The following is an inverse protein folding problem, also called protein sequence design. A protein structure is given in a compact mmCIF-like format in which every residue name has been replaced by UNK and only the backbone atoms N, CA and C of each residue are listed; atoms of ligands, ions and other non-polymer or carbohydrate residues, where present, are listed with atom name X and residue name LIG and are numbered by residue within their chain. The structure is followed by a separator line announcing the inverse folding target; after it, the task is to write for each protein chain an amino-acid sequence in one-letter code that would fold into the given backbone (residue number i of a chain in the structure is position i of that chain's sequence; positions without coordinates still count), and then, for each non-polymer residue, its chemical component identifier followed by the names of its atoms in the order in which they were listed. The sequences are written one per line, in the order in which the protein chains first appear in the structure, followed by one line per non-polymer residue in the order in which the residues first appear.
data_IF_038466138328
#
_entry.id   IF_038466138328
#
_cell.length_a   1.000
_cell.length_b   1.000
_cell.length_c   1.000
_cell.angle_alpha   90.00
_cell.angle_beta   90.00
_cell.angle_gamma   90.00
#
_symmetry.space_group_name_H-M   'P 1'
#
loop_
_entity.id
_entity.type
_entity.pdbx_description
1 polymer ?
#
# COMPACT_ATOMS: atom_id res chain seq x y z
N UNK A 1 23.38 3.68 10.34
CA UNK A 1 22.60 3.58 9.32
C UNK A 1 21.30 2.76 9.61
N UNK A 2 19.89 3.80 10.19
CA UNK A 2 18.91 3.05 10.88
C UNK A 2 17.96 3.10 9.52
N UNK A 3 17.71 2.27 8.94
CA UNK A 3 16.53 2.76 7.75
C UNK A 3 15.26 3.16 8.60
N UNK A 4 14.90 4.15 7.35
CA UNK A 4 13.48 5.00 8.39
C UNK A 4 12.69 3.84 8.60
N UNK A 5 11.93 2.59 7.79
CA UNK A 5 11.62 2.17 8.24
C UNK A 5 11.00 1.46 9.44
N UNK A 6 12.21 1.53 10.43
CA UNK A 6 12.19 0.94 11.72
C UNK A 6 11.28 1.98 12.65
N UNK A 7 10.55 3.12 12.44
CA UNK A 7 9.93 4.05 13.65
C UNK A 7 8.39 3.66 13.38
N UNK A 8 7.96 2.94 12.53
CA UNK A 8 6.53 2.60 12.95
C UNK A 8 6.26 1.30 13.65
N UNK A 9 6.23 0.79 14.61
CA UNK A 9 6.20 -0.47 15.23
C UNK A 9 5.48 -1.33 14.37
N UNK A 10 6.36 -2.66 13.83
CA UNK A 10 5.98 -4.35 13.80
C UNK A 10 4.99 -4.28 12.54
N UNK A 11 4.47 -3.57 11.83
CA UNK A 11 3.72 -3.38 10.51
C UNK A 11 3.82 -3.19 9.66
N UNK A 12 3.75 -3.57 8.26
CA UNK A 12 4.35 -3.44 7.11
C UNK A 12 3.04 -2.61 6.39
N UNK A 13 3.30 -1.31 6.64
CA UNK A 13 2.25 -0.07 6.32
C UNK A 13 2.57 0.22 4.95
N UNK A 14 4.21 0.00 4.50
CA UNK A 14 4.52 0.31 2.82
C UNK A 14 5.83 -1.08 2.69
N UNK A 15 5.93 -1.29 1.45
CA UNK A 15 6.48 -2.07 0.88
C UNK A 15 6.76 -1.90 -0.25
N UNK A 16 8.55 -2.10 -0.78
CA UNK A 16 8.70 -1.91 -2.36
C UNK A 16 9.00 -3.51 -2.93
N UNK A 17 8.45 -3.12 -4.09
CA UNK A 17 8.58 -4.43 -5.26
C UNK A 17 8.24 -3.98 -6.96
N UNK A 18 8.84 -4.75 -7.37
CA UNK A 18 9.25 -4.34 -8.78
C UNK A 18 9.50 -2.84 -9.09
N UNK A 19 10.27 -1.87 -8.25
CA UNK A 19 10.35 -0.89 -8.38
C UNK A 19 9.19 0.13 -8.21
N UNK A 20 8.23 -0.51 -7.42
CA UNK A 20 7.08 0.58 -6.89
C UNK A 20 7.03 0.05 -5.78
N UNK A 21 6.08 1.59 -5.01
CA UNK A 21 5.66 1.03 -3.52
C UNK A 21 4.60 0.78 -3.54
N UNK A 22 4.16 -0.14 -2.46
CA UNK A 22 2.82 -0.27 -2.05
C UNK A 22 2.25 -0.46 -0.81
N UNK A 23 1.08 0.29 -0.28
CA UNK A 23 0.68 0.63 0.49
C UNK A 23 -0.30 0.15 1.16
N UNK A 24 0.22 -1.20 2.15
CA UNK A 24 -1.16 -1.86 2.83
C UNK A 24 -2.28 -1.17 3.59
N UNK A 25 -3.38 -0.19 3.00
CA UNK A 25 -3.95 0.36 3.22
C UNK A 25 -5.09 0.26 4.51
N UNK A 26 -5.45 -0.97 4.16
CA UNK A 26 -6.33 -1.77 5.03
C UNK A 26 -6.74 -3.26 5.05
N UNK A 27 -7.10 -3.80 5.93
CA UNK A 27 -7.50 -5.02 6.12
C UNK A 27 -9.08 -4.84 5.78
N UNK A 28 -9.68 -4.84 6.30
CA UNK A 28 -10.63 -4.42 5.90
C UNK A 28 -11.49 -4.73 4.72
N UNK A 29 -12.52 -5.27 4.54
CA UNK A 29 -12.94 -6.16 3.39
C UNK A 29 -14.74 -6.32 3.17
N UNK A 30 -15.06 -5.83 2.45
CA UNK A 30 -17.14 -6.44 2.05
C UNK A 30 -17.17 -7.69 2.12
N UNK A 31 -15.94 -8.37 1.23
CA UNK A 31 -15.54 -9.58 0.93
C UNK A 31 -15.34 -10.38 1.27
N UNK A 32 -15.58 -12.17 1.46
CA UNK A 32 -14.46 -13.25 1.79
C UNK A 32 -14.04 -14.07 1.09
N UNK A 33 -13.17 -13.25 -0.11
CA UNK A 33 -12.68 -14.50 -1.79
C UNK A 33 -11.75 -15.39 -1.02
N UNK A 34 -12.52 -16.53 -1.86
CA UNK A 34 -11.99 -17.65 -1.63
C UNK A 34 -10.32 -18.16 -1.79
N UNK A 35 -9.54 -16.83 -2.60
CA UNK A 35 -8.04 -16.81 -2.48
C UNK A 35 -7.52 -15.52 -1.76
N UNK A 36 -8.30 -15.01 -0.90
CA UNK A 36 -7.51 -14.04 0.28
C UNK A 36 -7.30 -14.41 0.90
N UNK A 37 -5.43 -14.31 0.86
CA UNK A 37 -4.24 -15.10 1.82
C UNK A 37 -4.87 -15.14 3.58
N UNK A 38 -5.85 -14.12 3.75
CA UNK A 38 -5.93 -14.10 4.95
C UNK A 38 -7.26 -14.79 5.81
N UNK A 39 -7.56 -15.40 5.05
CA UNK A 39 -9.03 -16.16 5.15
C UNK A 39 -8.23 -17.88 4.62
N UNK A 40 -7.22 -18.06 4.37
CA UNK A 40 -6.15 -19.13 3.96
C UNK A 40 -5.36 -19.48 4.79
N UNK A 41 -5.31 -18.98 6.31
CA UNK A 41 -4.15 -19.33 7.38
C UNK A 41 -2.69 -18.68 6.67
N UNK A 42 -2.70 -17.80 6.26
CA UNK A 42 -1.87 -16.68 5.87
C UNK A 42 -1.96 -15.20 5.99
N UNK A 43 -1.07 -14.19 6.32
CA UNK A 43 -1.15 -12.85 6.30
C UNK A 43 0.33 -12.58 5.32
N UNK A 44 1.12 -13.10 4.75
CA UNK A 44 1.85 -13.09 4.11
C UNK A 44 1.63 -12.87 2.18
N UNK A 45 1.83 -11.88 1.57
CA UNK A 45 1.99 -11.58 0.24
C UNK A 45 3.42 -11.91 -0.16
N UNK A 46 3.97 -12.85 -0.47
CA UNK A 46 5.65 -12.93 -1.06
C UNK A 46 6.48 -12.74 0.71
N UNK A 47 7.28 -12.22 0.51
CA UNK A 47 8.23 -11.96 1.65
C UNK A 47 7.51 -10.69 2.61
N UNK A 48 6.75 -10.36 2.33
CA UNK A 48 5.65 -9.40 3.36
C UNK A 48 4.45 -9.68 4.47
N UNK A 49 4.29 -9.86 5.54
CA UNK A 49 3.39 -9.83 6.33
C UNK A 49 2.41 -8.35 6.49
N UNK A 50 1.44 -8.59 5.54
CA UNK A 50 0.81 -7.59 5.18
C UNK A 50 -0.42 -7.63 7.04
N UNK A 51 -0.51 -8.09 7.85
CA UNK A 51 -1.35 -7.85 8.92
C UNK A 51 -1.19 -6.69 9.65
N UNK A 52 -2.66 -6.16 9.42
CA UNK A 52 -2.70 -4.61 10.34
C UNK A 52 -3.65 -4.99 11.76
N UNK A 53 -3.09 -4.17 13.12
CA UNK A 53 -3.50 -4.56 13.95
C UNK A 53 -4.73 -3.24 13.95
N UNK A 54 -3.76 -2.04 13.17
CA UNK A 54 -4.68 -0.99 13.26
C UNK A 54 -4.60 -0.41 12.00
N UNK A 55 -5.77 0.26 11.65
CA UNK A 55 -5.59 0.97 10.26
C UNK A 55 -4.77 2.54 10.00
N UNK A 56 -3.85 2.63 9.23
CA UNK A 56 -2.93 3.43 9.61
C UNK A 56 -2.68 4.79 9.20
N UNK A 57 -2.99 6.17 9.61
CA UNK A 57 -3.42 7.44 9.06
C UNK A 57 -2.56 7.54 7.93
N UNK A 58 -3.00 8.46 7.52
CA UNK A 58 -2.61 9.50 6.24
C UNK A 58 -1.41 9.97 6.32
N UNK A 59 -0.82 10.41 7.30
CA UNK A 59 0.47 10.71 7.75
C UNK A 59 1.62 9.49 8.02
N UNK A 60 1.21 8.26 8.78
CA UNK A 60 1.44 6.86 8.95
C UNK A 60 1.86 6.25 7.34
N UNK A 61 0.91 6.51 6.10
CA UNK A 61 0.93 6.11 4.53
C UNK A 61 2.00 6.91 4.11
N UNK A 62 2.11 8.11 4.25
CA UNK A 62 3.27 9.19 3.80
C UNK A 62 4.65 8.96 4.44
N UNK A 63 4.52 8.94 5.66
CA UNK A 63 5.75 8.94 6.24
C UNK A 63 6.65 7.26 5.65
N UNK A 64 5.61 6.61 5.54
CA UNK A 64 6.55 5.05 4.82
C UNK A 64 6.36 5.31 3.45
N UNK A 65 5.89 5.84 2.80
CA UNK A 65 6.34 6.04 1.54
C UNK A 65 7.68 6.98 1.51
N UNK A 66 7.87 7.75 2.46
CA UNK A 66 9.15 8.38 1.71
C UNK A 66 9.26 9.39 1.20
N UNK A 67 10.11 9.48 0.01
CA UNK A 67 10.75 10.01 -1.20
C UNK A 67 9.83 9.43 -2.28
N UNK A 68 8.47 9.54 -2.57
CA UNK A 68 7.66 9.37 -3.83
C UNK A 68 8.79 9.00 -5.50
N UNK A 69 9.25 10.16 -5.31
CA UNK A 69 10.07 9.99 -6.59
C UNK A 69 11.16 8.80 -7.09
N UNK A 70 11.47 8.12 -6.12
CA UNK A 70 12.29 6.83 -6.12
C UNK A 70 11.36 5.59 -6.39
N UNK A 71 9.93 5.93 -6.83
CA UNK A 71 9.55 4.73 -7.34
C UNK A 71 8.72 5.07 -8.62
N UNK A 72 8.64 4.33 -9.19
CA UNK A 72 7.63 3.93 -10.64
C UNK A 72 6.20 4.37 -10.60
N UNK A 73 5.71 3.57 -9.30
CA UNK A 73 4.28 4.19 -9.05
C UNK A 73 4.14 3.65 -7.56
N UNK A 74 3.09 4.24 -6.81
CA UNK A 74 3.08 4.27 -5.65
C UNK A 74 1.12 3.81 -5.64
N UNK A 75 0.94 2.18 -5.09
CA UNK A 75 0.21 1.56 -5.34
C UNK A 75 -0.53 1.16 -4.28
N UNK A 76 -2.28 1.71 -3.93
CA UNK A 76 -3.05 1.49 -2.76
C UNK A 76 -3.30 0.04 -2.82
N UNK A 77 -2.92 -0.26 -2.13
CA UNK A 77 -2.75 -2.26 -1.90
C UNK A 77 -3.46 -2.79 -0.59
N UNK A 78 -3.28 -3.88 0.05
CA UNK A 78 -3.38 -4.87 0.65
C UNK A 78 -4.33 -5.98 1.59
N UNK A 79 -4.70 -6.70 2.04
CA UNK A 79 -5.74 -7.89 2.34
C UNK A 79 -6.69 -6.88 2.55
N UNK A 80 -7.53 -5.58 1.65
CA UNK A 80 -8.78 -5.13 1.96
C UNK A 80 -8.84 -4.63 1.46
N UNK A 81 -10.30 -3.87 0.83
CA UNK A 81 -11.19 -3.15 -0.18
C UNK A 81 -10.52 -1.82 0.24
N UNK A 82 -9.70 -0.93 -0.54
CA UNK A 82 -9.00 0.44 -0.41
C UNK A 82 -10.62 1.15 -0.26
N UNK A 83 -11.44 1.15 -1.10
CA UNK A 83 -12.54 1.89 -1.42
C UNK A 83 -13.42 2.19 0.50
N UNK A 84 -13.25 1.38 0.70
CA UNK A 84 -13.74 1.33 2.35
C UNK A 84 -12.83 2.22 3.12
N UNK A 85 -11.73 3.01 2.88
CA UNK A 85 -11.37 4.37 3.17
C UNK A 85 -11.09 5.24 2.00
N UNK A 86 -11.93 5.16 1.21
CA UNK A 86 -11.81 6.45 0.04
C UNK A 86 -11.27 7.78 0.00
N UNK A 87 -11.70 8.19 1.41
CA UNK A 87 -11.35 9.78 2.17
C UNK A 87 -9.72 9.76 2.08
N UNK A 88 -9.43 8.41 2.69
CA UNK A 88 -7.66 8.57 3.39
C UNK A 88 -7.00 8.20 1.75
N UNK A 89 -7.70 7.28 0.62
CA UNK A 89 -7.56 7.10 -0.38
C UNK A 89 -6.70 8.57 -1.38
N UNK A 90 -7.93 9.45 -1.23
CA UNK A 90 -7.47 10.47 -1.90
C UNK A 90 -6.74 11.50 -1.04
N UNK A 91 -7.02 11.33 0.09
CA UNK A 91 -5.94 12.78 0.72
C UNK A 91 -4.40 11.87 0.60
N UNK A 92 -4.18 11.13 0.59
CA UNK A 92 -2.75 10.19 0.08
C UNK A 92 -2.35 10.80 -1.01
N UNK A 93 -3.37 10.31 -1.78
CA UNK A 93 -2.92 10.46 -3.57
C UNK A 93 -2.83 12.07 -3.99
N UNK A 94 -3.93 12.87 -3.36
CA UNK A 94 -3.68 14.28 -3.57
C UNK A 94 -2.28 14.50 -3.06
N UNK A 95 -1.81 14.24 -1.72
CA UNK A 95 -0.45 14.96 -1.39
C UNK A 95 1.11 14.25 -1.94
N UNK A 96 0.50 12.52 -2.45
CA UNK A 96 1.92 12.39 -3.16
C UNK A 96 2.22 12.50 -4.62
N UNK A 97 0.78 13.05 -5.26
CA UNK A 97 0.68 14.11 -6.68
C UNK A 97 1.31 15.45 -6.38
N UNK A 98 1.39 16.25 -5.58
CA UNK A 98 1.84 17.11 -5.05
C UNK A 98 3.43 17.21 -4.74
N UNK A 99 3.84 15.75 -4.26
CA UNK A 99 5.27 15.58 -4.07
C UNK A 99 5.28 15.06 -4.75
N UNK A 100 5.27 14.97 -6.61
CA UNK A 100 5.87 14.71 -7.17
C UNK A 100 5.94 13.00 -7.99
N UNK A 101 5.50 12.12 -7.27
CA UNK A 101 5.11 10.83 -7.63
C UNK A 101 4.58 11.24 -9.13
N UNK A 102 5.55 10.17 -10.04
CA UNK A 102 5.45 10.16 -11.37
C UNK A 102 3.82 9.35 -12.21
N UNK A 103 2.90 9.96 -12.43
CA UNK A 103 1.69 9.59 -13.43
C UNK A 103 2.11 7.93 -13.33
N UNK A 104 1.03 6.90 -13.04
CA UNK A 104 1.56 5.75 -13.41
C UNK A 104 0.46 5.73 -14.99
N UNK A 105 1.70 4.67 -16.25
CA UNK A 105 1.98 4.82 -17.38
C UNK A 105 0.12 4.32 -17.76
N UNK A 106 -0.47 4.88 -18.83
CA UNK A 106 -1.67 4.52 -19.37
C UNK A 106 -1.80 2.85 -19.49
N UNK A 107 -2.99 2.26 -19.35
CA UNK A 107 -3.31 0.75 -19.07
C UNK A 107 -2.48 0.07 -20.51
N UNK A 108 -1.52 -0.73 -20.31
CA UNK A 108 -0.66 -1.41 -21.34
C UNK A 108 -2.60 -2.31 -21.90
N UNK A 109 -3.37 -1.77 -23.14
CA UNK A 109 -4.65 -2.99 -22.95
C UNK A 109 -3.57 -3.94 -23.70
N UNK A 110 -3.79 -5.19 -22.95
CA UNK A 110 -3.52 -6.47 -23.13
C UNK A 110 -3.65 -6.86 -25.03
N UNK A 111 -3.39 -6.88 -25.28
CA UNK A 111 -4.14 -7.32 -26.93
C UNK A 111 -4.22 -9.24 -26.39
N UNK A 112 -5.76 -8.96 -26.66
CA UNK A 112 -6.14 -10.79 -26.81
C UNK A 112 -5.38 -11.52 -27.42
#
# INVERSE_FOLDING_TARGET
MIDAAALAGWETVAYRLHGNCYLNLTQRCTLRCRFCPKFNGTWRVKDFDLRLHREPSVEQLLAAVGDPREYREVVFCGLGEPTLRLPTVLAVAERLRADGVPRAPAPRRRRR
#
